data_IF_604298330528
#
_entry.id   IF_604298330528
#
_cell.length_a   1.000
_cell.length_b   1.000
_cell.length_c   1.000
_cell.angle_alpha   90.00
_cell.angle_beta   90.00
_cell.angle_gamma   90.00
#
_symmetry.space_group_name_H-M   'P 1'
#
loop_
_entity.id
_entity.type
_entity.pdbx_description
1 polymer ?
#
# COMPACT_ATOMS: atom_id res chain seq x y z
N UNK A 1 10.78 -0.95 35.48
CA UNK A 1 11.28 -0.56 34.17
C UNK A 1 10.43 -1.66 33.26
N UNK A 2 9.03 -1.17 32.45
CA UNK A 2 8.09 -2.13 32.45
C UNK A 2 8.92 -2.82 30.78
N UNK A 3 8.54 -4.29 30.88
CA UNK A 3 9.40 -5.14 29.70
C UNK A 3 8.27 -4.82 28.70
N UNK A 4 8.38 -4.58 27.58
CA UNK A 4 7.76 -4.39 26.28
C UNK A 4 7.73 -5.92 25.59
N UNK A 5 7.03 -6.75 26.29
CA UNK A 5 6.79 -7.61 25.25
C UNK A 5 6.38 -7.79 23.53
N UNK A 6 7.43 -8.03 22.75
CA UNK A 6 7.16 -7.98 21.67
C UNK A 6 6.04 -9.01 20.86
N UNK A 7 5.50 -9.07 21.19
CA UNK A 7 4.07 -10.40 20.90
C UNK A 7 4.36 -10.34 19.44
N UNK A 8 5.13 -11.81 19.02
CA UNK A 8 4.93 -12.48 17.80
C UNK A 8 4.02 -13.28 17.75
N UNK A 9 3.28 -13.50 16.55
CA UNK A 9 2.55 -13.75 15.68
C UNK A 9 2.64 -15.27 15.09
N UNK A 10 2.36 -16.35 15.31
CA UNK A 10 2.90 -17.25 14.41
C UNK A 10 1.79 -16.99 12.71
N UNK A 11 2.68 -17.32 11.66
CA UNK A 11 2.32 -17.39 10.41
C UNK A 11 2.27 -18.94 10.32
N UNK A 12 1.38 -19.57 10.12
CA UNK A 12 1.62 -21.12 9.59
C UNK A 12 0.85 -21.21 8.10
N UNK A 13 1.99 -21.58 6.90
CA UNK A 13 1.44 -21.77 5.90
C UNK A 13 2.21 -23.36 5.20
N UNK A 14 1.34 -24.53 4.26
CA UNK A 14 1.63 -25.19 4.02
C UNK A 14 2.29 -25.06 2.61
N UNK A 15 3.86 -25.84 2.50
CA UNK A 15 4.09 -25.38 1.13
C UNK A 15 4.75 -26.83 0.16
N UNK A 16 4.51 -26.87 -1.03
CA UNK A 16 5.07 -27.84 -2.08
C UNK A 16 6.69 -28.31 -1.45
N UNK A 17 7.00 -29.53 -1.46
CA UNK A 17 8.23 -30.23 -1.21
C UNK A 17 9.32 -29.18 -1.89
N UNK A 18 8.79 -29.07 -3.41
CA UNK A 18 9.56 -28.27 -4.68
C UNK A 18 9.85 -26.50 -4.33
N UNK A 19 8.98 -26.01 -3.86
CA UNK A 19 8.65 -24.74 -3.21
C UNK A 19 9.54 -24.60 -1.95
N UNK A 20 9.64 -25.21 -1.27
CA UNK A 20 10.30 -25.66 0.41
C UNK A 20 12.08 -25.68 -0.58
N UNK A 21 12.55 -26.32 -1.76
CA UNK A 21 13.63 -26.40 -2.24
C UNK A 21 14.56 -25.25 -2.63
N UNK A 22 13.57 -24.44 -3.66
CA UNK A 22 14.12 -23.75 -3.94
C UNK A 22 14.12 -22.17 -2.95
N UNK A 23 13.07 -21.99 -2.03
CA UNK A 23 13.52 -21.11 -0.58
C UNK A 23 14.79 -21.36 -0.32
N UNK A 24 14.23 -22.67 0.24
CA UNK A 24 16.10 -22.81 0.98
C UNK A 24 17.43 -22.07 -0.11
N UNK A 25 17.47 -22.49 -0.92
CA UNK A 25 18.15 -22.32 -1.91
C UNK A 25 18.75 -20.54 -1.69
N UNK A 26 17.62 -20.12 -2.02
CA UNK A 26 17.49 -18.38 -2.23
C UNK A 26 18.13 -17.84 -0.90
N UNK A 27 17.36 -18.17 0.13
CA UNK A 27 17.92 -18.17 1.75
C UNK A 27 19.35 -18.11 1.87
N UNK A 28 19.77 -19.51 1.42
CA UNK A 28 21.39 -19.68 1.21
C UNK A 28 21.99 -18.47 0.51
N UNK A 29 21.91 -18.10 -0.52
CA UNK A 29 22.06 -17.22 -1.66
C UNK A 29 22.51 -15.78 -0.89
N UNK A 30 21.28 -15.15 -0.07
CA UNK A 30 21.42 -14.38 0.87
C UNK A 30 21.67 -14.36 2.20
N UNK A 31 22.69 -15.82 2.74
CA UNK A 31 23.35 -15.77 3.42
C UNK A 31 22.50 -15.87 5.30
N UNK A 32 21.28 -15.86 4.64
CA UNK A 32 20.30 -15.90 6.12
C UNK A 32 19.34 -17.44 6.15
N UNK A 33 18.71 -17.11 7.39
CA UNK A 33 17.68 -18.22 8.04
C UNK A 33 16.69 -18.58 7.39
N UNK A 34 16.09 -20.02 6.66
CA UNK A 34 15.22 -19.72 5.98
C UNK A 34 13.55 -19.17 6.27
N UNK A 35 13.07 -19.08 7.81
CA UNK A 35 11.88 -17.98 8.14
C UNK A 35 12.38 -17.02 8.52
N UNK A 36 13.88 -16.38 8.20
CA UNK A 36 13.90 -14.77 7.84
C UNK A 36 13.85 -14.60 6.63
N UNK A 37 14.19 -15.44 5.60
CA UNK A 37 13.99 -15.02 4.22
C UNK A 37 12.12 -15.08 4.13
N UNK A 38 11.53 -16.18 4.27
CA UNK A 38 10.63 -16.27 4.10
C UNK A 38 9.30 -14.89 4.72
N UNK A 39 10.22 -14.15 5.57
CA UNK A 39 9.10 -13.33 6.35
C UNK A 39 9.79 -12.57 5.92
N UNK A 40 10.83 -11.55 5.90
CA UNK A 40 11.68 -10.72 4.58
C UNK A 40 10.30 -10.90 3.32
N UNK A 41 11.05 -11.46 2.45
CA UNK A 41 10.10 -11.87 1.55
C UNK A 41 8.64 -11.89 1.50
N UNK A 42 7.90 -12.25 2.08
CA UNK A 42 6.23 -12.03 2.44
C UNK A 42 6.31 -10.31 3.20
N UNK A 43 7.13 -9.62 3.62
CA UNK A 43 6.95 -7.90 4.01
C UNK A 43 7.34 -7.61 2.55
N UNK A 44 8.19 -8.08 2.00
CA UNK A 44 8.93 -6.81 0.62
C UNK A 44 7.31 -6.94 -0.45
N UNK A 45 6.38 -8.17 -0.34
CA UNK A 45 5.68 -8.50 -1.20
C UNK A 45 4.74 -7.76 -1.17
N UNK A 46 4.04 -7.73 0.33
CA UNK A 46 2.57 -7.51 0.87
C UNK A 46 3.20 -5.90 0.76
N UNK A 47 4.10 -5.32 0.74
CA UNK A 47 4.70 -3.60 0.79
C UNK A 47 4.10 -3.08 -0.43
N UNK A 48 4.99 -3.78 -2.03
CA UNK A 48 4.78 -3.71 -2.82
C UNK A 48 3.06 -3.34 -3.41
N UNK A 49 2.31 -5.13 -2.95
CA UNK A 49 1.16 -4.99 -3.44
C UNK A 49 0.46 -3.75 -2.46
N UNK A 50 0.50 -2.88 -1.56
CA UNK A 50 -0.03 -2.03 -1.04
C UNK A 50 0.27 -1.04 -1.77
N UNK A 51 1.63 -0.75 -1.78
CA UNK A 51 1.97 0.89 -2.85
C UNK A 51 1.46 0.33 -4.10
N UNK A 52 1.22 -0.54 -4.82
CA UNK A 52 0.88 -0.37 -5.88
C UNK A 52 -0.67 -0.44 -6.18
N UNK A 53 -1.49 -0.52 -4.76
CA UNK A 53 -2.96 0.09 -4.87
C UNK A 53 -2.94 1.87 -4.45
N UNK A 54 -2.01 2.15 -3.81
CA UNK A 54 -2.06 3.60 -3.02
C UNK A 54 -1.40 4.55 -3.91
N UNK A 55 -0.15 4.31 -4.93
CA UNK A 55 0.48 5.00 -5.81
C UNK A 55 -0.22 5.21 -7.28
N UNK A 56 -0.22 6.76 -7.35
CA UNK A 56 -0.45 7.08 -8.50
C UNK A 56 0.48 7.48 -8.86
N UNK A 57 0.45 7.00 -9.95
CA UNK A 57 1.96 6.74 -11.33
C UNK A 57 1.49 7.54 -12.35
N UNK A 58 2.13 8.56 -12.13
CA UNK A 58 1.85 10.36 -13.33
C UNK A 58 3.05 9.95 -13.88
N UNK A 59 2.46 10.48 -15.40
CA UNK A 59 3.82 10.81 -16.49
C UNK A 59 4.08 11.69 -15.96
N UNK A 60 5.45 12.48 -16.75
CA UNK A 60 6.12 13.82 -16.38
C UNK A 60 4.68 14.48 -16.90
N UNK A 61 4.11 15.00 -17.79
CA UNK A 61 3.46 15.47 -18.48
C UNK A 61 2.21 16.21 -17.25
N UNK A 62 1.63 14.94 -16.42
CA UNK A 62 0.56 14.72 -15.88
C UNK A 62 1.47 14.94 -14.11
N UNK A 63 2.44 14.79 -13.97
CA UNK A 63 3.04 15.40 -12.76
C UNK A 63 3.15 17.41 -12.63
N UNK A 64 3.77 17.60 -14.31
CA UNK A 64 3.40 18.84 -13.96
C UNK A 64 2.33 19.55 -13.78
N UNK A 65 1.39 19.30 -14.38
CA UNK A 65 -0.36 19.68 -14.36
C UNK A 65 -0.78 19.47 -12.80
N UNK A 66 -0.61 18.77 -12.36
CA UNK A 66 -0.64 18.34 -10.72
C UNK A 66 -0.17 19.11 -9.82
N UNK A 67 1.50 19.53 -10.14
CA UNK A 67 2.08 20.32 -9.91
C UNK A 67 1.31 21.71 -10.02
N UNK A 68 0.95 22.26 -11.04
CA UNK A 68 0.85 23.43 -11.08
C UNK A 68 -0.87 23.86 -10.82
N UNK A 69 -1.58 22.19 -10.67
CA UNK A 69 -2.65 22.79 -9.85
C UNK A 69 -2.60 22.86 -8.29
N UNK A 70 -1.63 22.64 -7.86
CA UNK A 70 -1.30 22.87 -6.74
C UNK A 70 -1.03 23.71 -6.18
N UNK A 71 -0.02 24.53 -6.74
CA UNK A 71 0.50 25.68 -6.83
C UNK A 71 -0.41 26.98 -7.16
N UNK A 72 -1.18 26.54 -7.83
CA UNK A 72 -2.31 27.44 -8.54
C UNK A 72 -3.69 26.66 -8.64
N UNK A 73 -4.47 26.69 -7.71
CA UNK A 73 -5.74 25.92 -7.40
C UNK A 73 -6.80 27.30 -8.70
N UNK A 74 -7.12 26.40 -9.48
CA UNK A 74 -8.39 26.54 -10.07
C UNK A 74 -9.56 26.98 -9.25
N UNK A 75 -10.55 27.83 -9.76
CA UNK A 75 -11.35 28.58 -9.03
C UNK A 75 -12.91 27.04 -9.34
N UNK A 76 -13.34 26.62 -8.44
CA UNK A 76 -14.36 25.51 -8.56
C UNK A 76 -15.52 26.46 -9.86
N UNK A 77 -15.82 25.16 -11.12
CA UNK A 77 -16.28 25.60 -11.75
C UNK A 77 -18.23 25.80 -11.42
N UNK A 78 -19.00 26.23 -11.73
CA UNK A 78 -20.35 26.25 -11.65
C UNK A 78 -21.06 24.67 -11.02
N UNK A 79 -20.66 23.69 -11.98
CA UNK A 79 -20.93 22.52 -11.72
C UNK A 79 -20.52 21.92 -10.49
N UNK A 80 -19.48 21.98 -10.04
CA UNK A 80 -18.87 21.56 -8.79
C UNK A 80 -19.43 22.72 -7.99
N UNK A 81 -20.15 23.46 -7.75
CA UNK A 81 -20.66 23.71 -6.54
C UNK A 81 -21.85 23.32 -6.82
N UNK A 82 -22.80 23.43 -7.67
CA UNK A 82 -24.42 22.33 -7.81
C UNK A 82 -23.86 21.17 -7.48
N UNK A 83 -22.79 20.38 -7.65
CA UNK A 83 -22.37 19.01 -7.06
C UNK A 83 -22.45 19.10 -5.42
N UNK A 84 -22.12 19.99 -4.87
CA UNK A 84 -21.70 20.23 -3.63
C UNK A 84 -23.04 20.47 -2.81
N UNK A 85 -23.56 21.11 -3.47
CA UNK A 85 -25.27 21.62 -3.06
C UNK A 85 -25.72 20.60 -2.74
N UNK A 86 -25.78 19.75 -3.62
CA UNK A 86 -26.97 18.37 -3.91
C UNK A 86 -26.26 17.26 -3.27
N UNK A 87 -25.19 17.16 -2.96
CA UNK A 87 -23.78 16.34 -1.90
C UNK A 87 -24.80 16.61 0.01
N UNK A 88 -24.86 17.72 -0.14
CA UNK A 88 -25.05 18.65 1.77
C UNK A 88 -26.79 17.99 1.70
N UNK A 89 -27.48 18.29 0.83
CA UNK A 89 -29.01 17.56 0.76
C UNK A 89 -29.04 16.00 0.70
N UNK A 90 -28.24 15.33 0.30
CA UNK A 90 -28.49 14.38 0.13
C UNK A 90 -27.70 13.36 1.27
N UNK A 91 -26.74 13.64 1.95
CA UNK A 91 -26.18 13.61 3.03
C UNK A 91 -26.80 13.88 4.22
N UNK A 92 -27.27 15.07 4.30
CA UNK A 92 -27.54 15.31 5.25
C UNK A 92 -29.68 15.18 5.67
N UNK A 93 -30.06 14.76 4.72
CA UNK A 93 -31.46 14.16 4.86
C UNK A 93 -31.76 12.93 5.40
N UNK A 94 -30.52 11.99 4.59
CA UNK A 94 -30.17 10.71 5.13
C UNK A 94 -29.95 10.31 6.82
N UNK A 95 -29.74 11.25 7.82
CA UNK A 95 -29.14 10.77 9.54
C UNK A 95 -30.77 11.83 9.86
#
# INVERSE_FOLDING_TARGET
MPQTTTRSTRLEARISPDALTVLKRAAEIQGRSLSDFVVAAAQEAAQKTIAETQIIRLSVDDQRALAQSLLNPPVPTPALHGARDAHHRLVLDSQ
#
